data_IF_473551410020
#
_entry.id   IF_473551410020
#
_cell.length_a   1.000
_cell.length_b   1.000
_cell.length_c   1.000
_cell.angle_alpha   90.00
_cell.angle_beta   90.00
_cell.angle_gamma   90.00
#
_symmetry.space_group_name_H-M   'P 1'
#
loop_
_entity.id
_entity.type
_entity.pdbx_description
1 polymer ?
#
# COMPACT_ATOMS: atom_id res chain seq x y z
N UNK A 1 7.55 -1.06 -16.86
CA UNK A 1 8.22 0.01 -16.65
C UNK A 1 7.92 0.77 -15.35
N UNK A 2 8.41 1.21 -14.68
CA UNK A 2 8.66 2.02 -13.06
C UNK A 2 7.88 3.19 -13.27
N UNK A 3 7.59 4.09 -13.37
CA UNK A 3 7.34 5.32 -13.68
C UNK A 3 6.64 6.42 -12.10
N UNK A 4 6.56 6.01 -11.31
CA UNK A 4 5.73 6.74 -10.51
C UNK A 4 7.14 6.49 -9.44
N UNK A 5 7.16 8.61 -8.75
CA UNK A 5 8.54 8.45 -8.17
C UNK A 5 7.81 8.28 -6.60
N UNK A 6 8.56 7.48 -5.52
CA UNK A 6 8.09 7.48 -4.35
C UNK A 6 7.52 8.32 -3.06
N UNK A 7 7.92 9.98 -3.52
CA UNK A 7 7.33 11.32 -3.18
C UNK A 7 5.77 10.94 -3.45
N UNK A 8 5.53 10.60 -4.36
CA UNK A 8 4.26 10.67 -4.83
C UNK A 8 3.22 9.11 -3.85
N UNK A 9 3.85 7.79 -3.75
CA UNK A 9 3.33 6.83 -3.43
C UNK A 9 3.24 6.92 -1.75
N UNK A 10 4.54 7.55 -0.79
CA UNK A 10 4.55 7.97 0.15
C UNK A 10 3.10 8.48 0.93
N UNK A 11 2.24 9.24 0.60
CA UNK A 11 1.53 9.69 0.90
C UNK A 11 0.01 9.25 0.41
N UNK A 12 -0.13 8.47 -0.40
CA UNK A 12 -1.15 7.46 -0.53
C UNK A 12 -1.16 6.54 0.10
N UNK A 13 -0.56 5.75 0.42
CA UNK A 13 -0.16 4.85 1.54
C UNK A 13 -0.83 4.78 2.96
N UNK A 14 -0.52 6.30 3.32
CA UNK A 14 -1.08 6.86 4.75
C UNK A 14 -3.08 7.17 4.28
N UNK A 15 -2.85 7.49 3.32
CA UNK A 15 -4.61 8.47 2.62
C UNK A 15 -5.38 7.11 2.92
N UNK A 16 -4.59 6.07 1.40
CA UNK A 16 -5.30 4.59 1.37
C UNK A 16 -5.72 3.90 3.29
N UNK A 17 -4.32 3.92 3.81
CA UNK A 17 -4.52 3.05 5.52
C UNK A 17 -5.70 3.53 5.78
N UNK A 18 -5.68 5.04 6.22
CA UNK A 18 -7.18 5.95 6.77
C UNK A 18 -8.06 5.86 6.12
N UNK A 19 -8.49 5.41 4.87
CA UNK A 19 -9.32 5.29 4.24
C UNK A 19 -10.26 3.75 4.11
N UNK A 20 -9.17 2.90 4.64
CA UNK A 20 -9.40 1.33 4.69
C UNK A 20 -10.48 1.41 6.26
N UNK A 21 -9.54 1.93 6.91
CA UNK A 21 -9.32 1.67 8.61
C UNK A 21 -11.21 2.61 9.14
N UNK A 22 -11.32 3.63 8.04
CA UNK A 22 -12.94 4.51 8.17
C UNK A 22 -13.47 3.64 7.00
N UNK A 23 -13.42 3.06 6.55
CA UNK A 23 -14.55 2.48 5.20
C UNK A 23 -15.62 1.49 5.90
N UNK A 24 -15.49 0.90 7.13
CA UNK A 24 -16.66 0.37 7.46
C UNK A 24 -17.82 1.51 7.82
N UNK A 25 -17.34 2.42 8.21
CA UNK A 25 -18.20 3.67 8.49
C UNK A 25 -18.88 4.37 7.41
N UNK A 26 -17.64 5.03 6.62
CA UNK A 26 -17.74 5.88 5.16
C UNK A 26 -19.12 4.75 4.41
N UNK A 27 -18.73 3.42 3.90
CA UNK A 27 -19.72 2.73 3.08
C UNK A 27 -20.49 2.04 3.98
N UNK A 28 -20.82 2.04 5.17
CA UNK A 28 -21.73 1.81 5.96
C UNK A 28 -21.84 -0.47 6.05
N UNK A 29 -20.96 -0.56 6.13
CA UNK A 29 -20.77 -1.72 6.57
C UNK A 29 -20.24 -2.15 7.36
N UNK A 30 -19.88 -1.43 8.95
CA UNK A 30 -19.43 -1.73 9.90
C UNK A 30 -20.39 -2.83 10.75
N UNK A 31 -21.58 -3.07 10.62
CA UNK A 31 -22.34 -4.26 11.43
C UNK A 31 -22.10 -5.52 10.65
N UNK A 32 -21.25 -5.56 9.69
CA UNK A 32 -20.76 -6.99 8.82
C UNK A 32 -19.46 -6.87 9.40
N UNK A 33 -18.79 -8.01 10.46
CA UNK A 33 -17.93 -8.38 10.83
C UNK A 33 -16.69 -8.83 10.03
N UNK A 34 -16.89 -9.06 8.77
CA UNK A 34 -16.12 -10.24 7.73
C UNK A 34 -15.37 -8.81 6.91
N UNK A 35 -16.01 -7.97 6.14
CA UNK A 35 -15.52 -7.04 5.67
C UNK A 35 -14.76 -5.70 6.68
N UNK A 36 -15.17 -5.39 7.36
CA UNK A 36 -15.16 -4.38 8.88
C UNK A 36 -13.51 -5.23 9.24
N UNK A 37 -13.66 -6.34 9.40
CA UNK A 37 -12.19 -6.93 10.27
C UNK A 37 -10.90 -6.95 9.24
N UNK A 38 -11.38 -7.17 7.69
CA UNK A 38 -10.58 -7.36 6.78
C UNK A 38 -9.59 -5.92 5.91
N UNK A 39 -11.21 -4.85 6.69
CA UNK A 39 -10.16 -3.30 5.78
C UNK A 39 -9.46 -2.93 7.03
N UNK A 40 -9.84 -3.09 8.12
CA UNK A 40 -9.51 -2.23 9.47
C UNK A 40 -8.37 -2.82 9.76
N UNK A 41 -8.35 -4.47 9.47
CA UNK A 41 -6.57 -5.08 9.63
C UNK A 41 -5.67 -4.46 8.48
N UNK A 42 -6.02 -4.27 7.00
CA UNK A 42 -5.19 -3.94 5.83
C UNK A 42 -4.89 -3.03 5.94
N UNK A 43 -6.07 -2.17 6.23
CA UNK A 43 -5.51 0.02 6.31
C UNK A 43 -4.70 0.02 7.85
N UNK A 44 -4.77 -0.82 9.07
CA UNK A 44 -3.75 -0.93 9.84
C UNK A 44 -2.39 -1.18 9.34
N UNK A 45 -2.50 -2.35 8.81
CA UNK A 45 -1.00 -3.01 8.21
C UNK A 45 -0.27 -2.01 7.65
N UNK A 46 -0.85 -1.20 6.39
CA UNK A 46 -0.45 -0.76 5.84
C UNK A 46 0.26 0.63 6.21
N UNK A 47 -0.56 1.48 7.42
CA UNK A 47 0.47 2.40 7.94
C UNK A 47 1.61 2.20 8.63
N UNK A 48 0.95 0.54 9.36
CA UNK A 48 2.50 0.64 9.75
C UNK A 48 3.70 -0.29 8.99
N UNK A 49 3.48 -0.50 7.99
CA UNK A 49 4.27 -1.23 7.03
C UNK A 49 4.84 0.43 6.38
N UNK A 50 4.31 1.29 6.16
CA UNK A 50 4.68 2.35 5.73
C UNK A 50 5.48 3.16 6.33
N UNK A 51 5.84 3.18 7.78
CA UNK A 51 6.06 3.88 8.93
C UNK A 51 7.42 3.05 8.77
N UNK A 52 7.99 1.98 8.39
CA UNK A 52 8.83 1.19 8.36
C UNK A 52 9.86 1.33 6.76
N UNK A 53 8.97 1.85 6.15
CA UNK A 53 9.14 1.47 4.42
C UNK A 53 10.60 2.59 4.39
N UNK A 54 11.77 2.57 3.86
CA UNK A 54 12.36 3.37 3.55
C UNK A 54 12.05 4.31 1.94
N UNK A 55 11.54 5.25 2.34
CA UNK A 55 11.08 6.64 1.06
C UNK A 55 10.71 7.60 2.16
N UNK A 56 10.33 8.34 1.50
CA UNK A 56 10.28 9.94 2.00
C UNK A 56 9.72 10.34 3.16
N UNK A 57 8.17 9.71 3.32
CA UNK A 57 7.69 9.60 4.78
C UNK A 57 7.65 8.32 5.45
N UNK A 58 8.83 7.51 5.65
CA UNK A 58 8.97 6.38 6.39
C UNK A 58 9.76 6.77 7.70
N UNK A 59 8.82 6.37 8.69
CA UNK A 59 10.10 7.06 9.72
C UNK A 59 11.98 5.92 10.26
N UNK A 60 11.03 4.45 9.87
CA UNK A 60 12.15 3.95 10.36
C UNK A 60 13.40 3.71 9.47
N UNK A 61 12.75 3.52 7.95
CA UNK A 61 13.53 3.34 6.98
C UNK A 61 14.40 1.81 6.88
N UNK A 62 13.56 0.50 7.70
CA UNK A 62 14.05 -0.55 7.59
C UNK A 62 13.66 -1.29 6.66
N UNK A 63 12.60 -1.32 5.80
CA UNK A 63 11.81 -1.90 4.61
C UNK A 63 12.21 -1.61 3.13
N UNK A 64 13.21 -1.89 2.36
CA UNK A 64 13.47 -1.41 1.02
C UNK A 64 12.11 -1.25 0.32
N UNK A 65 12.38 -0.13 -0.39
CA UNK A 65 11.47 0.31 -1.80
C UNK A 65 11.02 -1.03 -2.58
N UNK A 66 11.28 -1.97 -2.85
CA UNK A 66 11.56 -3.46 -3.84
C UNK A 66 10.24 -4.37 -3.18
N UNK A 67 10.73 -4.43 -1.33
CA UNK A 67 9.68 -5.40 -0.72
C UNK A 67 8.38 -4.92 -0.42
N UNK A 68 8.35 -3.17 -0.33
CA UNK A 68 7.09 -2.75 0.05
C UNK A 68 6.64 -2.69 -1.31
N UNK A 69 6.91 -2.46 -2.38
CA UNK A 69 5.86 -2.84 -4.03
C UNK A 69 5.68 -4.40 -4.01
N UNK A 70 6.44 -5.24 -3.63
CA UNK A 70 5.67 -6.60 -3.78
C UNK A 70 5.02 -6.85 -2.49
N UNK A 71 4.37 -6.43 -1.32
CA UNK A 71 4.02 -6.49 -0.54
C UNK A 71 2.57 -5.78 -0.88
N UNK A 72 2.52 -4.58 -1.96
CA UNK A 72 1.54 -3.79 -2.39
C UNK A 72 0.91 -4.80 -3.30
N UNK A 73 1.39 -5.39 -4.29
CA UNK A 73 0.88 -6.31 -4.90
C UNK A 73 0.14 -7.42 -4.52
N UNK A 74 1.14 -8.17 -3.36
CA UNK A 74 0.72 -8.97 -2.79
C UNK A 74 -1.04 -8.64 -1.80
N UNK A 75 -0.69 -7.79 -1.04
CA UNK A 75 -2.04 -7.06 0.05
C UNK A 75 -2.79 -7.01 -0.76
N UNK A 76 -2.66 -6.56 -2.22
CA UNK A 76 -3.65 -5.92 -3.01
C UNK A 76 -4.33 -6.61 -3.82
N UNK A 77 -3.74 -8.02 -4.39
CA UNK A 77 -4.66 -8.92 -4.66
C UNK A 77 -5.28 -9.90 -3.76
N UNK A 78 -4.82 -10.21 -2.88
CA UNK A 78 -5.63 -10.34 -1.65
C UNK A 78 -6.71 -9.84 -0.79
N UNK A 79 -6.54 -8.17 -1.02
CA UNK A 79 -7.88 -7.55 -0.88
C UNK A 79 -8.81 -7.30 -2.00
N UNK A 80 -8.34 -7.41 -3.04
CA UNK A 80 -9.83 -7.80 -4.06
C UNK A 80 -9.85 -8.87 -4.01
N UNK A 81 -9.44 -10.06 -3.22
CA UNK A 81 -10.11 -11.24 -3.30
C UNK A 81 -11.01 -11.50 -2.19
N UNK A 82 -10.74 -10.71 -1.43
CA UNK A 82 -11.29 -11.17 -0.24
C UNK A 82 -13.00 -10.65 0.05
N UNK A 83 -13.90 -10.50 -0.67
CA UNK A 83 -15.11 -10.46 -0.71
C UNK A 83 -15.77 -12.12 -1.19
N UNK A 84 -14.42 -12.67 -1.69
CA UNK A 84 -15.05 -13.95 -2.14
C UNK A 84 -14.66 -14.61 -1.02
N UNK A 85 -13.11 -14.67 -1.28
CA UNK A 85 -12.30 -15.69 0.41
C UNK A 85 -13.54 -15.07 1.71
N UNK A 86 -14.05 -14.16 2.24
CA UNK A 86 -14.44 -13.82 3.16
C UNK A 86 -15.61 -14.31 2.98
N UNK A 87 -16.88 -14.44 1.96
CA UNK A 87 -18.04 -14.25 1.60
C UNK A 87 -18.59 -13.57 1.81
N UNK A 88 -18.35 -12.64 1.17
CA UNK A 88 -19.18 -10.84 1.19
C UNK A 88 -19.10 -10.39 0.06
N UNK A 89 -19.11 -11.17 -1.66
CA UNK A 89 -19.41 -10.96 -2.29
C UNK A 89 -20.72 -10.30 -2.84
N UNK A 90 -21.55 -10.66 -2.14
CA UNK A 90 -23.46 -10.70 -2.47
C UNK A 90 -23.81 -9.92 -1.49
N UNK A 91 -23.47 -9.27 -0.51
CA UNK A 91 -23.42 -8.01 0.24
C UNK A 91 -23.84 -6.85 -0.73
N UNK A 92 -23.49 -6.49 -1.62
CA UNK A 92 -23.68 -5.37 -2.52
C UNK A 92 -22.51 -4.68 -2.80
N UNK A 93 -22.92 -3.69 -3.64
CA UNK A 93 -21.56 -3.12 -4.72
C UNK A 93 -21.08 -2.27 -3.31
N UNK A 94 -21.67 -1.33 -2.31
CA UNK A 94 -21.22 -0.39 -1.33
C UNK A 94 -20.07 -1.33 -0.16
N UNK A 95 -20.37 -2.75 -0.22
CA UNK A 95 -19.53 -3.79 0.52
C UNK A 95 -17.86 -4.20 0.01
N UNK A 96 -18.83 -4.51 -1.44
CA UNK A 96 -17.18 -5.44 -1.85
C UNK A 96 -16.52 -4.70 -2.89
N UNK A 97 -17.19 -3.41 -3.25
CA UNK A 97 -16.39 -2.25 -4.03
C UNK A 97 -14.98 -1.61 -4.18
N UNK A 98 -15.20 -1.14 -2.62
CA UNK A 98 -14.18 -0.79 -2.15
C UNK A 98 -13.07 -1.37 -2.02
N UNK A 99 -12.86 -2.85 -1.66
CA UNK A 99 -11.86 -3.74 -1.80
C UNK A 99 -11.27 -4.39 -2.97
N UNK A 100 -12.31 -4.46 -4.40
CA UNK A 100 -11.52 -4.03 -5.70
C UNK A 100 -11.06 -2.97 -5.97
N UNK A 101 -11.46 -1.77 -5.80
CA UNK A 101 -10.98 -0.68 -6.21
C UNK A 101 -9.31 -0.39 -5.61
N UNK A 102 -9.38 -0.47 -4.16
CA UNK A 102 -8.17 -0.42 -3.68
C UNK A 102 -7.06 -1.60 -3.57
N UNK A 103 -7.64 -2.68 -3.92
CA UNK A 103 -6.77 -3.76 -4.27
C UNK A 103 -6.65 -3.30 -5.47
N UNK A 104 -6.89 -3.07 -6.75
CA UNK A 104 -6.46 -3.11 -8.29
C UNK A 104 -5.15 -1.91 -8.05
N UNK A 105 -6.15 -0.43 -7.24
CA UNK A 105 -4.72 0.61 -6.97
C UNK A 105 -3.47 -0.53 -6.53
N UNK A 106 -3.70 -0.64 -5.52
CA UNK A 106 -2.20 -0.98 -4.54
C UNK A 106 -1.24 -1.98 -5.74
N UNK A 107 -1.98 -2.82 -6.38
CA UNK A 107 -1.16 -3.65 -7.51
C UNK A 107 -0.41 -2.54 -8.90
N UNK A 108 -1.56 -1.91 -9.06
CA UNK A 108 -0.97 -0.98 -10.05
C UNK A 108 0.16 0.17 -9.27
N UNK A 109 -0.22 0.46 -8.47
CA UNK A 109 1.17 1.12 -7.64
C UNK A 109 2.79 0.51 -7.01
N UNK A 110 2.23 -0.83 -6.58
CA UNK A 110 3.57 -1.50 -6.85
C UNK A 110 4.56 -2.46 -7.71
N UNK A 111 3.53 -1.94 -9.05
CA UNK A 111 3.79 -2.46 -10.27
C UNK A 111 5.06 -1.25 -10.81
N UNK A 112 4.29 0.16 -10.64
CA UNK A 112 4.48 1.14 -11.38
C UNK A 112 5.21 1.96 -10.38
N UNK A 113 5.33 2.20 -9.49
CA UNK A 113 6.81 2.60 -8.40
C UNK A 113 7.59 2.44 -8.61
N UNK A 114 8.78 3.35 -8.79
CA UNK A 114 10.28 3.47 -8.70
C UNK A 114 10.60 2.94 -7.16
N UNK A 115 11.49 2.11 -7.37
CA UNK A 115 12.71 1.32 -6.18
C UNK A 115 13.37 1.53 -6.03
N UNK A 116 13.62 3.30 -6.73
CA UNK A 116 15.03 4.19 -6.63
C UNK A 116 15.22 5.35 -5.38
N UNK A 117 14.15 5.59 -4.55
CA UNK A 117 13.16 6.99 -4.18
C UNK A 117 14.27 6.71 -2.24
N UNK A 118 14.65 5.35 -2.03
CA UNK A 118 14.16 5.70 -0.46
C UNK A 118 15.86 6.38 -0.29
N UNK A 119 16.41 6.38 1.35
CA UNK A 119 17.49 6.40 1.75
C UNK A 119 18.81 6.23 1.38
N UNK A 120 18.73 4.81 1.40
CA UNK A 120 19.57 3.68 1.13
C UNK A 120 20.04 3.71 -0.37
N UNK A 121 19.25 4.37 -1.23
CA UNK A 121 19.59 4.09 -2.76
C UNK A 121 20.20 5.47 -2.70
N UNK A 122 19.73 6.97 -1.77
CA UNK A 122 20.72 8.20 -1.96
C UNK A 122 22.17 7.56 -1.35
N UNK A 123 22.45 6.86 -0.51
CA UNK A 123 23.72 6.77 0.43
C UNK A 123 24.39 6.04 -0.79
N UNK A 124 23.72 4.89 -1.49
CA UNK A 124 24.32 3.60 -2.46
C UNK A 124 25.08 4.56 -3.71
N UNK A 125 24.28 5.67 -4.01
CA UNK A 125 24.92 6.43 -4.79
C UNK A 125 25.40 7.40 -5.21
N UNK A 126 26.12 7.59 -3.87
CA UNK A 126 27.34 8.50 -3.52
C UNK A 126 28.61 8.35 -3.72
N UNK A 127 28.61 7.55 -4.39
CA UNK A 127 30.11 7.09 -5.09
C UNK A 127 30.32 8.12 -5.48
N UNK A 128 31.21 9.48 -5.69
CA UNK A 128 32.03 10.03 -6.31
C UNK A 128 32.73 9.35 -7.23
N UNK A 129 32.59 8.75 -8.87
CA UNK A 129 33.59 8.67 -9.33
C UNK A 129 34.56 9.50 -8.89
N UNK A 130 35.80 9.01 -8.55
CA UNK A 130 37.32 10.33 -8.45
C UNK A 130 37.15 10.84 -9.86
N UNK A 131 37.20 11.66 -10.21
CA UNK A 131 37.77 12.04 -11.55
C UNK A 131 38.76 11.91 -11.73
N UNK A 132 39.39 11.25 -12.27
CA UNK A 132 41.05 10.87 -12.61
C UNK A 132 40.96 11.95 -13.56
N UNK A 133 42.16 13.28 -13.14
CA UNK A 133 42.49 13.82 -13.60
C UNK A 133 43.38 13.44 -14.35
#
# INVERSE_FOLDING_TARGET
MRFIPTRYHAPLDYIVGVVLIAAPWIFQFSDNSGPTVVSIVLGAGLIAYSLITDYELGVWKIAPMAVHNLIDIVAGAFLAASPWIFDFADDGAKVWAPFLVVGAAAIFLGLTTKQTGGYRYRKGGAHPTAAAG
#
